data_IF_631834298306
#
_entry.id   IF_631834298306
#
_cell.length_a   1.000
_cell.length_b   1.000
_cell.length_c   1.000
_cell.angle_alpha   90.00
_cell.angle_beta   90.00
_cell.angle_gamma   90.00
#
_symmetry.space_group_name_H-M   'P 1'
#
loop_
_entity.id
_entity.type
_entity.pdbx_description
1 polymer ?
#
# COMPACT_ATOMS: atom_id res chain seq x y z
N UNK A 1 29.24 16.05 -20.34
CA UNK A 1 29.14 17.24 -19.50
C UNK A 1 29.94 18.35 -20.14
N UNK A 2 28.81 19.62 -20.74
CA UNK A 2 29.99 20.91 -20.91
C UNK A 2 29.55 22.09 -19.53
N UNK A 3 30.80 22.32 -18.75
CA UNK A 3 30.88 23.19 -18.34
C UNK A 3 29.96 24.58 -18.64
N UNK A 4 29.44 25.23 -18.04
CA UNK A 4 28.81 26.76 -18.82
C UNK A 4 30.05 27.84 -18.37
N UNK A 5 30.65 27.91 -19.74
CA UNK A 5 31.81 28.19 -19.47
C UNK A 5 31.62 29.34 -21.08
N UNK A 6 31.38 30.85 -20.84
CA UNK A 6 31.28 31.51 -21.50
C UNK A 6 32.81 32.01 -22.19
N UNK A 7 33.12 31.64 -23.13
CA UNK A 7 34.68 31.44 -23.95
C UNK A 7 34.50 33.20 -24.24
N UNK A 8 33.82 33.80 -24.59
CA UNK A 8 34.06 35.17 -25.26
C UNK A 8 34.28 35.85 -23.55
N UNK A 9 33.46 36.18 -23.16
CA UNK A 9 33.89 36.24 -21.14
C UNK A 9 35.37 36.16 -20.95
N UNK A 10 35.70 35.16 -20.74
CA UNK A 10 36.90 35.10 -20.41
C UNK A 10 38.38 35.44 -21.11
N UNK A 11 38.08 35.83 -22.69
CA UNK A 11 38.98 36.34 -23.38
C UNK A 11 38.87 38.47 -23.23
N UNK A 12 38.28 38.77 -22.20
CA UNK A 12 37.78 39.91 -21.82
C UNK A 12 38.50 40.40 -20.43
N UNK A 13 38.85 38.95 -19.74
CA UNK A 13 39.37 39.44 -18.26
C UNK A 13 41.10 39.97 -18.17
N UNK A 14 41.22 40.39 -17.23
CA UNK A 14 42.76 40.76 -16.58
C UNK A 14 43.40 39.08 -16.24
N UNK A 15 44.97 39.01 -16.48
CA UNK A 15 45.35 38.00 -16.31
C UNK A 15 45.20 37.41 -14.42
N UNK A 16 44.63 37.68 -13.93
CA UNK A 16 44.39 37.78 -12.71
C UNK A 16 43.13 37.54 -12.30
N UNK A 17 42.25 37.47 -12.74
CA UNK A 17 40.44 37.74 -13.34
C UNK A 17 40.65 36.11 -13.80
N UNK A 18 41.21 35.83 -14.81
CA UNK A 18 40.85 34.91 -15.88
C UNK A 18 41.44 33.60 -14.76
N UNK A 19 42.95 33.94 -14.05
CA UNK A 19 43.56 32.80 -13.57
C UNK A 19 42.12 32.31 -12.05
N UNK A 20 41.58 33.26 -11.67
CA UNK A 20 40.78 32.85 -10.56
C UNK A 20 39.51 32.48 -11.45
N UNK A 21 39.06 32.25 -12.25
CA UNK A 21 37.95 32.34 -12.86
C UNK A 21 38.16 30.82 -13.51
N UNK A 22 39.31 30.57 -14.18
CA UNK A 22 39.56 29.42 -14.76
C UNK A 22 40.30 27.98 -13.52
N UNK A 23 40.53 28.91 -11.94
CA UNK A 23 41.09 27.90 -11.04
C UNK A 23 39.41 27.30 -10.20
N UNK A 24 38.61 27.99 -10.82
CA UNK A 24 37.36 27.43 -9.96
C UNK A 24 36.33 27.20 -10.84
N UNK A 25 36.52 26.90 -12.03
CA UNK A 25 35.53 26.87 -13.09
C UNK A 25 34.58 25.70 -13.04
N UNK A 26 33.27 26.08 -13.00
CA UNK A 26 31.80 25.36 -12.90
C UNK A 26 31.70 25.31 -11.69
N UNK A 27 32.54 26.03 -10.33
CA UNK A 27 31.91 26.11 -9.49
C UNK A 27 30.77 27.55 -9.07
N UNK A 28 30.02 27.61 -8.42
CA UNK A 28 29.27 28.43 -8.04
C UNK A 28 29.73 29.70 -7.49
N UNK A 29 29.76 30.77 -7.61
CA UNK A 29 30.09 31.70 -6.43
C UNK A 29 29.50 31.64 -4.75
N UNK A 30 28.67 30.90 -4.45
CA UNK A 30 28.62 30.65 -3.47
C UNK A 30 29.13 29.61 -2.95
N UNK A 31 29.78 28.55 -3.56
CA UNK A 31 30.45 27.74 -2.80
C UNK A 31 32.23 27.92 -3.19
N UNK A 32 32.67 28.56 -4.10
CA UNK A 32 34.15 29.49 -3.98
C UNK A 32 34.10 30.46 -2.91
N UNK A 33 33.03 30.86 -2.11
CA UNK A 33 33.31 32.22 -0.70
C UNK A 33 33.37 30.78 -0.07
N UNK A 34 33.51 29.86 0.38
CA UNK A 34 33.74 28.60 1.35
C UNK A 34 35.09 28.17 1.31
N UNK A 35 35.89 28.28 0.17
CA UNK A 35 37.23 27.86 0.11
C UNK A 35 38.12 29.25 0.59
N UNK A 36 39.27 28.78 1.01
CA UNK A 36 40.28 29.44 1.42
C UNK A 36 41.57 29.46 0.16
N UNK A 37 41.41 30.31 -0.48
CA UNK A 37 42.19 30.57 -1.61
C UNK A 37 43.15 30.38 -1.16
N UNK A 38 44.26 30.38 0.23
CA UNK A 38 45.94 29.68 0.01
C UNK A 38 46.03 28.36 0.03
N UNK A 39 45.00 28.12 0.42
CA UNK A 39 45.26 26.72 1.04
C UNK A 39 44.25 25.48 -0.48
N UNK A 40 43.44 26.06 -1.08
CA UNK A 40 42.95 25.25 -2.17
C UNK A 40 43.72 24.99 -3.23
N UNK A 41 43.54 23.85 -3.96
CA UNK A 41 44.49 23.52 -5.15
C UNK A 41 43.86 24.41 -6.34
N UNK A 42 44.32 24.29 -7.62
CA UNK A 42 43.88 24.86 -8.86
C UNK A 42 43.43 23.12 -8.84
N UNK A 43 42.84 23.06 -9.97
CA UNK A 43 42.05 21.98 -10.77
C UNK A 43 40.75 21.26 -10.12
N UNK A 44 39.89 21.49 -9.28
CA UNK A 44 38.77 21.16 -8.55
C UNK A 44 37.56 20.97 -9.63
N UNK A 45 37.39 19.48 -10.17
CA UNK A 45 36.18 19.06 -10.35
C UNK A 45 34.99 18.93 -10.09
N UNK A 46 33.78 19.54 -10.34
CA UNK A 46 32.71 19.97 -9.57
C UNK A 46 32.15 18.65 -9.96
N UNK A 47 31.76 17.62 -9.22
CA UNK A 47 30.72 16.82 -9.48
C UNK A 47 29.35 17.17 -8.84
N UNK A 48 28.52 16.99 -10.04
CA UNK A 48 27.37 17.57 -10.14
C UNK A 48 25.70 16.22 -10.38
N UNK A 49 25.12 16.51 -8.94
CA UNK A 49 23.75 15.22 -9.02
C UNK A 49 23.27 15.29 -10.21
N UNK A 50 23.21 14.04 -10.87
CA UNK A 50 22.19 14.45 -12.22
C UNK A 50 21.23 14.63 -11.88
N UNK A 51 20.32 15.02 -10.98
CA UNK A 51 18.64 14.69 -10.55
C UNK A 51 18.68 15.39 -9.14
N UNK A 52 17.46 16.14 -8.49
CA UNK A 52 17.35 16.85 -7.54
C UNK A 52 16.72 15.56 -6.47
N UNK A 53 17.49 15.28 -4.87
CA UNK A 53 16.53 14.28 -4.52
C UNK A 53 17.85 14.28 -2.96
N UNK A 54 17.85 13.31 -2.56
CA UNK A 54 17.87 13.06 -1.03
C UNK A 54 19.56 12.35 -1.34
N UNK A 55 20.36 12.49 -0.42
CA UNK A 55 21.70 11.44 -0.54
C UNK A 55 21.49 10.18 0.31
N UNK A 56 21.17 9.10 -0.28
CA UNK A 56 20.71 8.06 0.26
C UNK A 56 21.86 6.74 0.86
N UNK A 57 23.41 7.06 -0.14
CA UNK A 57 24.24 6.87 0.19
C UNK A 57 25.77 7.13 -0.08
N UNK A 58 26.84 7.40 0.46
CA UNK A 58 28.36 8.12 0.62
C UNK A 58 29.52 7.13 0.67
N UNK A 59 29.89 6.99 -0.59
CA UNK A 59 30.96 5.59 -0.10
C UNK A 59 32.65 6.12 -0.39
N UNK A 60 32.36 7.60 -0.40
CA UNK A 60 33.92 8.42 -0.22
C UNK A 60 34.12 9.38 0.98
N UNK A 61 35.07 9.76 1.31
CA UNK A 61 35.78 10.37 2.48
C UNK A 61 36.58 11.35 1.72
N UNK A 62 36.35 12.25 2.24
CA UNK A 62 37.77 13.48 1.96
C UNK A 62 39.41 13.23 2.20
N UNK A 63 39.86 13.52 1.34
CA UNK A 63 41.54 12.88 0.92
C UNK A 63 41.85 11.25 0.14
N UNK A 64 40.46 10.76 -0.03
CA UNK A 64 40.34 9.73 -0.31
C UNK A 64 41.00 9.46 -2.19
N UNK A 65 41.35 8.87 -2.72
CA UNK A 65 42.12 8.88 -4.22
C UNK A 65 40.62 7.80 -4.37
N UNK A 66 40.31 8.68 -5.54
CA UNK A 66 38.67 7.58 -6.32
C UNK A 66 39.19 7.57 -8.05
N UNK A 67 38.38 6.50 -8.47
CA UNK A 67 38.38 6.50 -10.16
C UNK A 67 37.21 6.72 -10.66
N UNK A 68 37.31 6.60 -11.75
CA UNK A 68 35.86 6.87 -12.79
C UNK A 68 34.75 5.82 -12.31
N UNK A 69 35.83 4.31 -12.15
CA UNK A 69 34.52 3.17 -11.83
C UNK A 69 33.89 3.20 -10.51
N UNK A 70 34.47 4.07 -9.72
CA UNK A 70 33.46 4.10 -8.22
C UNK A 70 32.54 4.65 -7.78
N UNK A 71 31.55 4.25 -7.18
CA UNK A 71 30.18 4.86 -6.34
C UNK A 71 30.81 5.96 -5.91
N UNK A 72 30.61 7.58 -6.10
CA UNK A 72 30.81 8.46 -4.68
C UNK A 72 29.46 8.67 -3.83
N UNK A 73 28.32 8.82 -4.60
CA UNK A 73 27.05 9.13 -3.54
C UNK A 73 26.17 8.29 -4.68
N UNK A 74 24.79 8.13 -4.04
CA UNK A 74 23.93 7.36 -4.75
C UNK A 74 22.49 8.68 -4.05
N UNK A 75 22.20 9.26 -5.05
CA UNK A 75 20.85 10.31 -5.12
C UNK A 75 19.40 9.67 -5.64
N UNK A 76 18.99 10.14 -4.34
CA UNK A 76 17.47 9.05 -5.04
C UNK A 76 16.47 10.25 -4.84
N UNK A 77 15.64 10.01 -5.85
CA UNK A 77 14.06 11.29 -5.84
C UNK A 77 13.18 10.73 -4.37
N UNK A 78 12.98 11.11 -3.66
CA UNK A 78 12.72 9.26 -2.30
C UNK A 78 11.10 10.43 -2.61
N UNK A 79 10.59 11.59 -3.21
CA UNK A 79 8.51 11.81 -3.26
C UNK A 79 7.69 10.99 -3.75
N UNK A 80 8.66 10.29 -4.65
CA UNK A 80 7.99 8.84 -5.29
C UNK A 80 8.68 7.68 -4.99
N UNK A 81 7.43 6.82 -3.92
CA UNK A 81 8.46 5.33 -3.81
C UNK A 81 7.80 4.18 -4.44
N UNK A 82 8.40 3.16 -4.46
CA UNK A 82 8.24 2.21 -5.29
C UNK A 82 8.05 0.71 -4.13
N UNK A 83 6.20 0.96 -4.06
CA UNK A 83 6.34 -0.31 -3.05
C UNK A 83 6.36 -1.89 -3.88
N UNK A 84 7.22 -3.08 -3.77
CA UNK A 84 7.31 -4.27 -4.08
C UNK A 84 6.31 -5.12 -3.24
N UNK A 85 5.00 -5.24 -3.76
CA UNK A 85 4.10 -6.46 -2.93
C UNK A 85 4.92 -7.99 -3.57
N UNK A 86 4.94 -8.67 -2.63
CA UNK A 86 4.97 -10.31 -2.98
C UNK A 86 3.83 -11.26 -2.98
N UNK A 87 3.22 -10.83 -3.49
CA UNK A 87 1.71 -11.99 -4.25
C UNK A 87 1.65 -13.86 -4.29
N UNK A 88 1.13 -14.36 -3.88
CA UNK A 88 1.09 -15.57 -3.84
C UNK A 88 0.67 -16.26 -5.13
N UNK A 89 1.07 -16.51 -6.08
CA UNK A 89 0.66 -16.97 -7.63
C UNK A 89 -0.87 -17.00 -8.00
N UNK A 90 -1.39 -17.55 -6.69
CA UNK A 90 -2.76 -18.31 -6.63
C UNK A 90 -3.81 -17.30 -6.37
N UNK A 91 -3.27 -16.04 -6.11
CA UNK A 91 -3.85 -15.17 -5.51
C UNK A 91 -3.13 -13.78 -6.89
N UNK A 92 -2.68 -13.69 -7.65
CA UNK A 92 -2.41 -12.99 -8.73
C UNK A 92 -3.66 -12.81 -9.62
N UNK A 93 -4.33 -14.09 -10.53
CA UNK A 93 -5.54 -13.83 -11.18
C UNK A 93 -6.28 -12.90 -10.36
N UNK A 94 -6.70 -12.00 -9.20
CA UNK A 94 -7.85 -11.45 -8.62
C UNK A 94 -6.94 -10.23 -8.74
N UNK A 95 -5.77 -9.84 -8.96
CA UNK A 95 -5.21 -8.75 -9.00
C UNK A 95 -5.38 -7.76 -10.30
N UNK A 96 -5.28 -6.26 -10.60
CA UNK A 96 -4.96 -6.22 -11.58
C UNK A 96 -4.52 -4.57 -11.32
N UNK A 97 -3.84 -3.85 -12.59
CA UNK A 97 -3.47 -2.97 -12.93
C UNK A 97 -4.61 -1.58 -12.10
N UNK A 98 -4.04 -0.86 -11.33
CA UNK A 98 -5.05 0.33 -11.03
C UNK A 98 -5.75 -0.29 -9.83
N UNK A 99 -5.86 -1.48 -8.95
CA UNK A 99 -6.81 -1.52 -8.00
C UNK A 99 -5.50 -0.55 -6.93
N UNK A 100 -6.06 -0.34 -5.56
CA UNK A 100 -5.65 0.18 -4.52
C UNK A 100 -4.99 -0.61 -3.95
N UNK A 101 -4.02 0.05 -3.27
CA UNK A 101 -3.22 -0.38 -2.44
C UNK A 101 -2.87 0.49 -0.83
N UNK A 102 -3.10 -0.12 -0.05
CA UNK A 102 -2.84 0.44 1.41
C UNK A 102 -1.24 -0.34 1.85
N UNK A 103 -0.78 0.16 2.35
CA UNK A 103 0.75 -0.07 2.96
C UNK A 103 0.59 0.54 4.31
N UNK A 104 1.42 0.14 5.15
CA UNK A 104 1.69 0.14 6.72
C UNK A 104 3.00 -0.57 6.64
N UNK A 105 3.88 0.48 6.92
CA UNK A 105 5.07 0.54 7.61
C UNK A 105 5.57 -0.46 9.07
N UNK A 106 6.46 -1.39 8.64
CA UNK A 106 6.39 -1.48 10.27
C UNK A 106 7.02 -0.74 11.44
N UNK A 107 6.28 -0.44 13.04
CA UNK A 107 5.92 0.36 13.52
C UNK A 107 5.72 1.31 13.78
N UNK A 108 5.32 1.30 12.45
CA UNK A 108 3.72 2.88 12.01
C UNK A 108 2.40 2.09 12.17
N UNK A 109 1.58 3.37 12.54
CA UNK A 109 -0.23 3.23 12.80
C UNK A 109 -0.73 3.43 11.41
N UNK A 110 0.20 4.47 10.75
CA UNK A 110 -0.57 4.83 9.67
C UNK A 110 -0.35 4.24 8.24
N UNK A 111 -1.66 4.06 7.43
CA UNK A 111 -1.56 3.58 6.69
C UNK A 111 -1.68 4.60 5.15
N UNK A 112 -0.39 4.39 4.38
CA UNK A 112 0.08 4.95 3.24
C UNK A 112 -0.72 4.08 1.50
N UNK A 113 -1.48 4.61 0.96
CA UNK A 113 -2.46 4.68 -0.02
C UNK A 113 -1.65 4.79 -1.46
N UNK A 114 -1.68 3.88 -2.40
CA UNK A 114 -0.96 3.83 -3.61
C UNK A 114 -1.60 2.86 -4.76
N UNK A 115 -1.96 2.98 -5.98
CA UNK A 115 -2.10 1.87 -6.60
C UNK A 115 -1.34 1.01 -7.43
N UNK A 116 -1.87 -0.27 -7.73
CA UNK A 116 -0.98 -1.29 -8.46
C UNK A 116 -0.65 -0.63 -9.69
N UNK A 117 0.42 -0.36 -9.98
CA UNK A 117 0.94 0.28 -11.60
C UNK A 117 1.52 -0.66 -12.52
N UNK A 118 2.37 -1.97 -11.87
CA UNK A 118 2.70 -2.94 -12.56
C UNK A 118 2.74 -4.18 -11.72
N UNK A 119 2.47 -5.60 -12.87
CA UNK A 119 2.88 -6.67 -12.44
C UNK A 119 3.79 -7.48 -12.85
N UNK A 120 4.49 -8.35 -12.35
CA UNK A 120 5.83 -9.38 -13.11
C UNK A 120 5.10 -10.43 -13.66
N UNK A 121 5.40 -10.66 -15.06
CA UNK A 121 4.93 -11.68 -15.88
C UNK A 121 6.01 -13.18 -15.17
N UNK A 122 6.56 -12.60 -14.59
CA UNK A 122 7.58 -13.96 -13.95
C UNK A 122 7.27 -14.08 -12.61
N UNK A 123 6.88 -15.43 -12.22
CA UNK A 123 7.29 -15.74 -10.61
C UNK A 123 8.24 -16.22 -10.59
N UNK A 124 8.56 -15.68 -8.54
CA UNK A 124 9.79 -16.42 -8.10
C UNK A 124 9.45 -17.73 -7.99
N UNK A 125 10.50 -18.84 -8.03
CA UNK A 125 10.06 -20.52 -8.29
C UNK A 125 10.33 -20.91 -6.62
N UNK A 126 11.17 -20.00 -5.95
CA UNK A 126 11.62 -20.35 -4.42
C UNK A 126 10.27 -19.94 -3.57
N UNK A 127 9.81 -18.71 -3.83
CA UNK A 127 8.99 -18.12 -2.94
C UNK A 127 7.51 -18.16 -3.62
N UNK A 128 7.16 -18.74 -4.52
CA UNK A 128 6.03 -19.02 -5.18
C UNK A 128 4.97 -17.70 -5.23
N UNK A 129 5.95 -16.64 -5.63
CA UNK A 129 5.10 -15.53 -5.51
C UNK A 129 5.53 -14.67 -6.77
N UNK A 130 4.51 -13.50 -6.91
CA UNK A 130 4.54 -12.74 -8.11
C UNK A 130 4.96 -11.33 -8.00
N UNK A 131 5.91 -10.55 -8.04
CA UNK A 131 6.01 -9.37 -7.72
C UNK A 131 4.92 -8.35 -8.41
N UNK A 132 4.63 -7.87 -7.61
CA UNK A 132 3.46 -6.66 -7.92
C UNK A 132 4.15 -5.06 -7.28
N UNK A 133 4.13 -4.10 -8.08
CA UNK A 133 4.68 -2.88 -7.74
C UNK A 133 3.60 -1.62 -7.98
N UNK A 134 3.72 -0.79 -6.78
CA UNK A 134 2.62 -0.07 -6.12
C UNK A 134 3.40 1.84 -6.16
N UNK A 135 3.33 2.65 -6.62
CA UNK A 135 3.68 3.56 -6.66
C UNK A 135 2.95 4.38 -5.23
N UNK A 136 3.69 4.97 -4.13
CA UNK A 136 2.77 5.47 -3.07
C UNK A 136 3.95 6.96 -3.36
N UNK A 137 2.99 7.83 -2.81
CA UNK A 137 3.66 9.25 -2.63
C UNK A 137 4.01 9.56 -1.37
N UNK A 138 5.51 10.40 -0.95
CA UNK A 138 5.86 10.33 -0.19
C UNK A 138 6.43 11.97 0.03
N UNK A 139 5.45 12.63 0.17
CA UNK A 139 6.06 14.65 0.02
C UNK A 139 6.37 14.46 1.40
N UNK A 140 5.82 14.07 2.59
CA UNK A 140 6.28 14.20 3.50
C UNK A 140 7.60 13.05 3.73
N UNK A 141 8.13 12.51 3.44
CA UNK A 141 9.36 11.90 4.06
C UNK A 141 9.28 11.13 4.84
N UNK A 142 8.04 10.44 4.97
CA UNK A 142 7.38 9.06 6.24
C UNK A 142 8.01 7.65 5.60
N UNK A 143 8.37 7.77 4.50
CA UNK A 143 8.68 6.10 3.73
C UNK A 143 10.57 6.78 3.74
N UNK A 144 11.32 6.01 4.26
CA UNK A 144 12.48 5.53 3.76
C UNK A 144 12.71 4.56 3.16
N UNK A 145 14.02 4.35 2.21
CA UNK A 145 14.08 3.61 1.32
C UNK A 145 14.80 2.43 2.20
N UNK A 146 14.32 1.31 1.54
CA UNK A 146 14.28 -0.09 2.29
C UNK A 146 13.57 -0.58 3.23
N UNK A 147 12.67 0.58 3.34
CA UNK A 147 11.40 0.00 4.48
C UNK A 147 10.66 -0.82 4.18
N UNK A 148 10.35 -1.82 5.16
CA UNK A 148 9.30 -3.26 5.47
C UNK A 148 7.85 -2.69 5.75
N UNK A 149 7.13 -3.42 5.78
CA UNK A 149 5.64 -3.42 6.24
C UNK A 149 5.02 -4.26 5.32
N UNK A 150 3.37 -4.31 5.47
CA UNK A 150 1.99 -5.12 5.65
C UNK A 150 1.81 -4.02 4.59
N UNK A 151 1.46 -4.82 3.15
CA UNK A 151 0.36 -3.81 1.94
C UNK A 151 -0.70 -5.01 1.57
N UNK A 152 -1.69 -4.36 1.58
CA UNK A 152 -2.95 -4.86 1.37
C UNK A 152 -3.81 -4.41 0.01
N UNK A 153 -3.77 -5.44 -0.86
CA UNK A 153 -4.55 -5.10 -2.18
C UNK A 153 -5.77 -5.19 -2.31
N UNK A 154 -6.78 -4.01 -2.53
CA UNK A 154 -8.18 -3.63 -2.64
C UNK A 154 -8.65 -4.33 -3.23
N UNK A 155 -8.94 -5.85 -3.32
CA UNK A 155 -9.71 -6.32 -4.77
C UNK A 155 -11.14 -5.78 -4.69
N UNK A 156 -12.01 -5.70 -4.26
CA UNK A 156 -13.15 -5.33 -4.24
C UNK A 156 -13.69 -4.31 -2.64
N UNK A 157 -14.11 -3.37 -2.94
CA UNK A 157 -14.64 -2.07 -2.14
C UNK A 157 -15.92 -1.85 -2.39
N UNK A 158 -17.25 -2.45 -1.40
CA UNK A 158 -18.33 -2.27 -1.45
C UNK A 158 -18.71 -1.69 -0.14
N UNK A 159 -19.20 -0.33 -0.48
CA UNK A 159 -20.02 0.63 0.55
C UNK A 159 -20.96 0.11 1.53
N UNK A 160 -22.57 -0.48 0.68
CA UNK A 160 -23.63 -0.87 0.89
C UNK A 160 -23.35 -2.29 1.04
N UNK A 161 -22.61 -3.00 1.38
CA UNK A 161 -22.99 -4.37 1.83
C UNK A 161 -23.21 -4.25 3.54
N UNK A 162 -24.21 -5.45 3.27
CA UNK A 162 -24.76 -5.88 4.67
C UNK A 162 -24.17 -6.77 5.34
N UNK A 163 -23.30 -6.83 6.41
CA UNK A 163 -22.68 -7.55 7.21
C UNK A 163 -23.46 -7.96 8.56
N UNK A 164 -23.02 -8.92 8.44
CA UNK A 164 -23.74 -9.55 9.95
C UNK A 164 -22.66 -10.15 10.76
N UNK A 165 -22.54 -10.33 12.33
CA UNK A 165 -21.69 -11.18 12.81
C UNK A 165 -21.32 -12.78 12.52
N UNK A 166 -20.36 -13.42 12.56
CA UNK A 166 -20.39 -14.85 11.99
C UNK A 166 -20.77 -15.99 12.92
N UNK A 167 -21.56 -15.45 14.32
CA UNK A 167 -22.35 -16.15 15.18
C UNK A 167 -23.86 -16.19 14.77
N UNK A 168 -24.26 -14.65 14.28
CA UNK A 168 -25.56 -14.93 13.14
C UNK A 168 -25.95 -16.14 12.45
N UNK A 169 -24.97 -16.45 11.69
CA UNK A 169 -25.17 -17.13 10.42
C UNK A 169 -25.27 -18.52 11.06
N UNK A 170 -26.13 -19.64 10.68
CA UNK A 170 -25.96 -21.23 10.87
C UNK A 170 -26.07 -21.48 9.70
N UNK A 171 -25.68 -22.92 9.75
CA UNK A 171 -25.58 -24.15 8.42
C UNK A 171 -26.62 -24.82 8.97
N UNK A 172 -27.23 -25.14 7.94
CA UNK A 172 -28.84 -25.72 8.10
C UNK A 172 -28.45 -27.27 7.14
N UNK A 173 -27.55 -27.82 6.68
CA UNK A 173 -26.78 -29.46 5.92
C UNK A 173 -27.04 -28.58 4.19
N UNK A 174 -28.01 -27.81 4.27
CA UNK A 174 -28.28 -27.70 2.52
C UNK A 174 -27.89 -26.42 2.38
N UNK A 175 -28.13 -25.20 3.46
CA UNK A 175 -27.79 -23.51 3.01
C UNK A 175 -27.74 -23.15 4.50
N UNK A 176 -27.08 -21.65 4.63
CA UNK A 176 -27.35 -20.99 5.37
C UNK A 176 -28.21 -20.25 5.62
N UNK A 177 -28.40 -20.01 6.85
CA UNK A 177 -29.68 -19.02 7.09
C UNK A 177 -29.24 -18.45 8.49
N UNK A 178 -30.28 -17.36 9.17
CA UNK A 178 -30.54 -16.36 9.63
C UNK A 178 -31.54 -16.34 9.96
N UNK A 179 -31.92 -16.04 11.80
CA UNK A 179 -32.96 -15.66 12.49
C UNK A 179 -33.47 -14.06 12.50
N UNK A 180 -34.58 -13.97 11.79
CA UNK A 180 -34.83 -12.09 11.51
C UNK A 180 -36.10 -12.17 12.83
N UNK A 181 -35.90 -11.13 13.25
CA UNK A 181 -36.73 -10.63 13.71
C UNK A 181 -38.17 -10.18 13.44
N UNK A 182 -39.14 -10.97 13.53
CA UNK A 182 -40.65 -10.47 12.83
C UNK A 182 -40.64 -8.75 13.50
N UNK A 183 -41.21 -8.41 11.96
CA UNK A 183 -41.28 -6.46 12.38
C UNK A 183 -42.70 -6.14 13.73
N UNK A 184 -43.68 -6.85 14.15
CA UNK A 184 -44.52 -7.00 15.39
C UNK A 184 -44.19 -7.46 16.19
N UNK A 185 -42.82 -7.91 16.21
CA UNK A 185 -42.40 -8.76 17.61
C UNK A 185 -42.51 -7.90 19.17
N UNK A 186 -42.56 -6.21 18.69
CA UNK A 186 -43.20 -5.61 20.54
C UNK A 186 -44.21 -4.74 20.05
N UNK A 187 -45.15 -5.33 18.87
CA UNK A 187 -46.74 -4.99 19.63
C UNK A 187 -47.25 -5.98 20.53
N UNK A 188 -48.35 -5.38 21.31
CA UNK A 188 -48.94 -5.76 22.62
C UNK A 188 -50.52 -6.81 21.79
N UNK A 189 -50.05 -7.92 22.08
CA UNK A 189 -50.82 -9.13 21.59
C UNK A 189 -50.37 -9.76 20.60
N UNK A 190 -49.24 -9.68 19.76
CA UNK A 190 -48.55 -9.84 18.55
C UNK A 190 -47.28 -11.46 19.33
N UNK A 191 -47.67 -12.23 18.54
CA UNK A 191 -46.43 -13.66 18.89
C UNK A 191 -45.40 -13.38 18.54
N UNK A 192 -44.31 -13.79 19.58
CA UNK A 192 -43.22 -13.48 19.77
C UNK A 192 -42.21 -14.25 18.49
N UNK A 193 -42.71 -14.05 16.75
CA UNK A 193 -42.05 -14.82 16.62
C UNK A 193 -40.33 -14.45 15.79
N UNK A 194 -39.50 -15.28 15.39
CA UNK A 194 -38.67 -15.19 14.37
C UNK A 194 -38.69 -16.02 12.52
N UNK A 195 -38.38 -15.50 12.12
CA UNK A 195 -38.50 -16.09 10.58
C UNK A 195 -36.90 -16.61 10.42
N UNK A 196 -36.61 -17.80 9.90
CA UNK A 196 -36.11 -18.31 9.41
C UNK A 196 -35.93 -17.99 7.80
N UNK A 197 -34.24 -17.52 7.46
CA UNK A 197 -34.24 -16.67 5.84
C UNK A 197 -32.78 -17.45 5.46
N UNK A 198 -32.84 -18.13 4.46
CA UNK A 198 -31.82 -18.22 3.51
C UNK A 198 -31.32 -17.53 3.07
N UNK A 199 -30.21 -17.58 3.34
CA UNK A 199 -29.38 -16.33 3.16
C UNK A 199 -28.26 -16.69 2.33
N UNK A 200 -27.09 -16.44 1.25
CA UNK A 200 -26.14 -16.16 0.49
C UNK A 200 -25.06 -15.61 1.20
N UNK A 201 -23.79 -16.18 1.89
CA UNK A 201 -23.20 -15.68 2.19
C UNK A 201 -21.40 -14.84 1.32
N UNK A 202 -21.22 -13.70 1.45
CA UNK A 202 -19.98 -13.62 0.61
C UNK A 202 -18.73 -13.65 1.25
N UNK A 203 -17.64 -12.81 1.47
CA UNK A 203 -16.65 -12.31 1.99
C UNK A 203 -17.29 -12.45 3.59
N UNK A 204 -16.05 -13.56 3.89
CA UNK A 204 -16.21 -13.72 5.84
C UNK A 204 -14.81 -13.13 5.87
N UNK A 205 -14.75 -12.74 7.02
CA UNK A 205 -13.02 -12.24 8.45
C UNK A 205 -13.63 -12.96 9.56
N UNK A 206 -12.46 -12.33 10.94
CA UNK A 206 -12.23 -13.27 11.80
C UNK A 206 -13.73 -12.26 12.51
N UNK A 207 -14.50 -11.88 11.91
CA UNK A 207 -15.43 -11.27 13.08
C UNK A 207 -17.01 -11.32 12.62
N UNK A 208 -16.98 -10.67 11.22
CA UNK A 208 -18.06 -10.91 10.56
C UNK A 208 -18.02 -11.64 8.72
N UNK A 209 -19.61 -11.52 8.29
CA UNK A 209 -19.63 -12.16 7.26
C UNK A 209 -20.42 -11.10 6.53
N UNK A 210 -20.34 -11.05 5.39
CA UNK A 210 -21.07 -9.97 4.15
C UNK A 210 -22.06 -11.23 3.64
N UNK A 211 -23.40 -10.85 3.62
CA UNK A 211 -24.75 -11.20 2.95
C UNK A 211 -24.82 -10.60 1.67
N UNK A 212 -24.48 -11.21 0.39
CA UNK A 212 -24.99 -10.90 -1.10
C UNK A 212 -26.36 -10.91 -0.82
N UNK A 213 -27.59 -11.74 -0.47
CA UNK A 213 -28.98 -12.10 -0.29
C UNK A 213 -29.48 -12.34 0.22
N UNK A 214 -30.24 -12.35 0.94
CA UNK A 214 -31.11 -12.83 1.90
C UNK A 214 -31.94 -11.66 3.17
N UNK A 215 -30.93 -11.16 2.79
CA UNK A 215 -31.31 -9.69 4.44
C UNK A 215 -31.49 -8.55 3.48
N UNK A 216 -31.95 -7.56 4.21
CA UNK A 216 -32.19 -6.75 3.60
C UNK A 216 -32.10 -5.38 4.72
N UNK A 217 -31.72 -4.12 4.30
CA UNK A 217 -30.85 -3.45 5.74
C UNK A 217 -31.67 -2.93 6.44
N UNK A 218 -31.29 -2.95 8.11
CA UNK A 218 -32.36 -2.57 8.96
C UNK A 218 -33.07 -3.33 9.82
N UNK A 219 -33.14 -4.63 9.15
CA UNK A 219 -33.38 -6.08 9.76
C UNK A 219 -32.81 -6.63 10.55
N UNK A 220 -33.70 -6.65 12.13
CA UNK A 220 -32.97 -7.13 12.84
C UNK A 220 -32.85 -9.18 13.28
N UNK A 221 -31.55 -9.17 13.77
CA UNK A 221 -31.00 -10.44 13.51
C UNK A 221 -30.28 -11.38 14.80
N UNK A 222 -30.91 -12.65 15.02
CA UNK A 222 -30.40 -13.14 15.99
C UNK A 222 -29.09 -13.47 15.93
N UNK A 223 -28.06 -13.10 17.01
CA UNK A 223 -26.97 -13.44 17.49
C UNK A 223 -26.53 -14.41 18.40
N UNK A 224 -26.99 -14.03 19.15
CA UNK A 224 -26.66 -15.29 21.16
C UNK A 224 -28.31 -15.83 21.38
N UNK A 225 -28.28 -17.04 21.64
CA UNK A 225 -29.11 -17.90 21.64
C UNK A 225 -30.20 -18.25 20.44
N UNK A 226 -29.23 -18.24 19.19
CA UNK A 226 -29.19 -18.71 18.06
C UNK A 226 -29.67 -20.72 18.24
N UNK A 227 -28.64 -21.14 19.12
CA UNK A 227 -28.74 -22.96 19.13
C UNK A 227 -30.24 -23.16 19.82
N UNK A 228 -30.78 -22.31 20.60
CA UNK A 228 -31.90 -22.44 21.40
C UNK A 228 -33.54 -22.54 20.48
N UNK A 229 -33.22 -21.18 19.34
CA UNK A 229 -33.87 -21.57 18.03
C UNK A 229 -34.48 -22.87 17.01
N UNK A 230 -32.83 -23.14 16.98
CA UNK A 230 -32.40 -23.95 16.35
C UNK A 230 -32.79 -25.11 16.53
N UNK A 231 -33.04 -25.81 18.10
CA UNK A 231 -33.23 -27.05 18.71
C UNK A 231 -35.17 -26.65 18.52
N UNK A 232 -35.53 -25.88 19.06
CA UNK A 232 -36.81 -25.30 18.69
C UNK A 232 -37.50 -25.89 17.82
N UNK A 233 -36.64 -25.30 16.19
CA UNK A 233 -37.10 -25.60 14.56
C UNK A 233 -37.22 -26.89 14.58
N UNK A 234 -35.83 -27.85 15.26
CA UNK A 234 -35.58 -29.35 14.84
C UNK A 234 -36.66 -30.04 15.95
N UNK A 235 -37.70 -29.68 17.05
CA UNK A 235 -38.55 -30.38 17.53
C UNK A 235 -39.62 -30.76 16.95
N UNK A 236 -39.83 -29.17 16.11
CA UNK A 236 -41.31 -29.00 15.39
C UNK A 236 -41.21 -29.68 14.07
N UNK A 237 -40.14 -30.05 13.40
CA UNK A 237 -39.78 -30.55 12.56
C UNK A 237 -39.52 -32.10 12.37
N UNK A 238 -39.42 -32.12 13.35
CA UNK A 238 -39.35 -34.15 13.69
C UNK A 238 -40.11 -35.15 12.33
N UNK A 239 -39.44 -35.57 11.27
CA UNK A 239 -40.05 -36.23 10.20
C UNK A 239 -40.16 -35.53 9.12
N UNK A 240 -40.23 -34.41 9.21
CA UNK A 240 -40.11 -33.43 7.27
C UNK A 240 -38.63 -33.21 6.92
N UNK A 241 -38.49 -33.71 6.23
CA UNK A 241 -37.25 -33.15 5.63
C UNK A 241 -37.14 -31.81 5.55
N UNK A 242 -36.12 -31.60 4.74
CA UNK A 242 -35.35 -30.28 4.17
C UNK A 242 -36.72 -29.25 3.53
N UNK A 243 -37.33 -28.53 3.82
CA UNK A 243 -38.26 -27.54 3.42
C UNK A 243 -37.62 -26.47 2.69
N UNK A 244 -36.13 -26.71 2.67
CA UNK A 244 -35.36 -25.04 1.81
C UNK A 244 -35.93 -25.04 0.63
N UNK A 245 -37.21 -25.14 -0.02
CA UNK A 245 -37.21 -25.16 -1.79
C UNK A 245 -38.39 -24.67 -1.82
N UNK A 246 -39.00 -24.07 -1.12
CA UNK A 246 -40.44 -23.41 -1.25
C UNK A 246 -40.45 -22.27 -1.02
#
# INVERSE_FOLDING_TARGET
MGLPVDADLLRTLSDKELNKSLRFLGLTSKLVSHFDPKTTTSNLLPVRSPLDGVVVSREVVAGEVVDTSRQLFEVADTRKMWLVLNVPLEDVKYVSVGKKVRFKVDGENEMIEGHVDWISTSADPKTRTVKVRSTLINLEGKLRHESFGEGHIILREEKDAIVVPNEAISWEGCCHVVYVRDKNYFKKGSPKLFHIRSVRPGVKNKTSTEIIAGLLPGEVIVTKGRDVLQAQLLKSNLGEGCTCGQ
#
